data_IF_448725099062
#
_entry.id   IF_448725099062
#
_cell.length_a   1.000
_cell.length_b   1.000
_cell.length_c   1.000
_cell.angle_alpha   90.00
_cell.angle_beta   90.00
_cell.angle_gamma   90.00
#
_symmetry.space_group_name_H-M   'P 1'
#
loop_
_entity.id
_entity.type
_entity.pdbx_description
1 polymer ?
#
# COMPACT_ATOMS: atom_id res chain seq x y z
N UNK A 1 9.68 15.68 -0.70
CA UNK A 1 8.66 15.40 -1.74
C UNK A 1 7.99 16.26 -2.30
N UNK A 2 7.56 16.16 -3.70
CA UNK A 2 6.93 17.31 -4.32
C UNK A 2 5.07 16.56 -4.03
N UNK A 3 4.19 17.92 -4.21
CA UNK A 3 3.36 17.52 -3.67
C UNK A 3 2.65 16.65 -4.60
N UNK A 4 2.95 16.65 -6.12
CA UNK A 4 1.63 15.43 -6.87
C UNK A 4 2.10 14.02 -6.30
N UNK A 5 3.70 14.19 -5.94
CA UNK A 5 4.18 12.43 -5.70
C UNK A 5 3.39 12.20 -4.44
N UNK A 6 3.10 13.09 -3.23
CA UNK A 6 2.51 12.98 -1.98
C UNK A 6 1.07 12.48 -2.31
N UNK A 7 0.25 12.83 -3.00
CA UNK A 7 -0.88 12.47 -3.46
C UNK A 7 -1.12 11.15 -4.00
N UNK A 8 0.04 10.86 -4.95
CA UNK A 8 0.02 9.46 -5.52
C UNK A 8 0.64 8.20 -4.71
N UNK A 9 1.44 8.80 -3.85
CA UNK A 9 1.47 7.69 -2.83
C UNK A 9 0.34 7.25 -1.87
N UNK A 10 -0.32 8.47 -1.26
CA UNK A 10 -1.09 8.42 -0.49
C UNK A 10 -2.37 7.71 -1.00
N UNK A 11 -2.72 8.10 -2.20
CA UNK A 11 -3.82 7.52 -3.16
C UNK A 11 -3.60 5.70 -3.36
N UNK A 12 -2.21 5.51 -3.96
CA UNK A 12 -1.84 4.04 -3.97
C UNK A 12 -1.93 3.23 -2.28
N UNK A 13 -1.10 3.81 -1.21
CA UNK A 13 -1.72 3.06 -0.17
C UNK A 13 -2.92 2.56 0.05
N UNK A 14 -3.85 4.39 -0.01
CA UNK A 14 -5.27 3.71 0.28
C UNK A 14 -6.27 2.87 -0.14
N UNK A 15 -5.75 2.90 -1.91
CA UNK A 15 -6.67 2.01 -2.67
C UNK A 15 -5.87 0.41 -1.93
N UNK A 16 -4.35 0.32 -1.99
CA UNK A 16 -4.10 -0.78 -1.45
C UNK A 16 -4.65 -1.48 -0.54
N UNK A 17 -4.78 -1.00 1.12
CA UNK A 17 -5.60 -1.11 2.08
C UNK A 17 -7.49 -0.85 1.95
N UNK A 18 -7.67 -0.67 0.68
CA UNK A 18 -9.32 -0.09 0.62
C UNK A 18 -9.27 -1.92 0.12
N UNK A 19 -8.81 -2.28 -1.07
CA UNK A 19 -8.72 -3.92 -1.82
C UNK A 19 -8.52 -4.43 -0.09
N UNK A 20 -7.55 -4.52 0.16
CA UNK A 20 -7.21 -5.52 1.72
C UNK A 20 -8.55 -5.52 2.95
N UNK A 21 -9.97 -4.62 2.76
CA UNK A 21 -10.15 -4.31 3.56
C UNK A 21 -11.71 -5.39 2.91
N UNK A 22 -11.50 -4.85 1.39
CA UNK A 22 -12.83 -5.59 1.20
C UNK A 22 -12.57 -6.91 1.08
N UNK A 23 -11.15 -7.69 1.62
CA UNK A 23 -10.81 -9.24 1.09
C UNK A 23 -11.70 -9.38 2.69
N UNK A 24 -11.65 -8.87 3.77
CA UNK A 24 -12.34 -9.26 4.77
C UNK A 24 -13.41 -10.23 4.60
N UNK A 25 -13.47 -11.50 5.42
CA UNK A 25 -14.48 -12.44 5.44
C UNK A 25 -15.84 -11.72 6.36
N UNK A 26 -16.78 -11.67 5.60
CA UNK A 26 -18.48 -11.30 6.83
C UNK A 26 -18.28 -11.97 7.87
N UNK A 27 -18.80 -12.01 9.14
CA UNK A 27 -20.03 -12.65 9.81
C UNK A 27 -21.16 -12.93 9.45
N UNK A 28 -21.84 -14.32 8.77
CA UNK A 28 -22.91 -14.28 8.71
C UNK A 28 -23.80 -14.00 9.60
N UNK A 29 -25.25 -14.32 9.03
CA UNK A 29 -26.48 -13.67 9.93
C UNK A 29 -27.05 -15.59 11.03
N UNK A 30 -26.11 -16.43 10.47
CA UNK A 30 -26.15 -17.29 11.60
C UNK A 30 -25.48 -17.33 12.23
N UNK A 31 -24.39 -16.63 12.39
CA UNK A 31 -22.91 -16.58 13.60
C UNK A 31 -23.30 -15.09 14.42
N UNK A 32 -24.85 -14.74 14.23
CA UNK A 32 -24.91 -13.30 14.89
C UNK A 32 -26.21 -13.87 15.95
N UNK A 33 -26.88 -15.22 15.68
CA UNK A 33 -28.33 -15.34 16.07
C UNK A 33 -29.46 -14.48 15.98
N UNK A 34 -29.60 -14.00 15.60
CA UNK A 34 -30.60 -12.63 14.59
C UNK A 34 -30.39 -13.36 13.18
N UNK A 35 -30.94 -14.38 13.34
CA UNK A 35 -31.87 -15.34 11.49
C UNK A 35 -33.17 -14.74 11.65
N UNK A 36 -33.46 -13.64 10.26
CA UNK A 36 -34.64 -13.24 10.07
C UNK A 36 -35.45 -14.48 9.55
N UNK A 37 -36.69 -14.96 9.86
CA UNK A 37 -37.06 -15.84 8.87
C UNK A 37 -37.51 -15.28 7.21
N UNK A 38 -37.18 -16.37 6.76
CA UNK A 38 -36.81 -15.83 5.12
C UNK A 38 -35.59 -15.68 4.37
N UNK A 39 -34.73 -15.56 5.05
CA UNK A 39 -33.23 -15.33 4.72
C UNK A 39 -32.35 -16.25 5.02
N UNK A 40 -31.86 -16.76 3.95
CA UNK A 40 -30.84 -17.88 3.82
C UNK A 40 -29.40 -17.48 5.47
N UNK A 41 -29.13 -18.53 6.19
CA UNK A 41 -28.37 -17.87 7.30
C UNK A 41 -26.92 -17.17 6.78
N UNK A 42 -26.75 -17.59 5.32
CA UNK A 42 -25.33 -17.09 4.90
C UNK A 42 -25.19 -15.64 4.58
N UNK A 43 -26.62 -14.76 4.72
CA UNK A 43 -27.00 -13.71 4.69
C UNK A 43 -25.90 -12.45 5.30
N UNK A 44 -25.11 -11.98 4.99
CA UNK A 44 -24.51 -10.88 5.84
C UNK A 44 -25.53 -10.12 6.68
N UNK A 45 -25.16 -10.37 7.92
CA UNK A 45 -26.02 -9.76 9.22
C UNK A 45 -26.08 -7.58 9.01
N UNK A 46 -25.13 -7.61 8.99
CA UNK A 46 -24.91 -5.65 8.56
C UNK A 46 -23.46 -5.56 7.73
N UNK A 47 -23.84 -5.52 6.14
CA UNK A 47 -22.84 -4.96 5.75
C UNK A 47 -22.70 -3.12 5.96
N UNK A 48 -21.96 -2.65 7.38
CA UNK A 48 -21.47 -1.37 7.31
C UNK A 48 -20.32 -0.86 6.44
N UNK A 49 -20.48 -0.23 5.30
CA UNK A 49 -19.81 -0.12 4.50
C UNK A 49 -18.91 1.22 4.95
N UNK A 50 -19.69 2.18 5.27
CA UNK A 50 -19.15 3.25 5.79
C UNK A 50 -18.12 3.43 7.25
N UNK A 51 -18.38 2.46 8.02
CA UNK A 51 -17.47 1.78 9.24
C UNK A 51 -16.63 0.92 8.49
N UNK A 52 -16.48 0.73 7.68
CA UNK A 52 -15.15 0.25 6.99
C UNK A 52 -14.44 1.32 6.38
N UNK A 53 -14.99 1.95 5.95
CA UNK A 53 -14.18 3.01 4.96
C UNK A 53 -13.19 4.13 6.14
N UNK A 54 -14.02 4.42 7.59
CA UNK A 54 -13.38 4.75 8.30
C UNK A 54 -11.95 4.21 8.85
N UNK A 55 -12.08 2.69 8.67
CA UNK A 55 -11.09 1.90 9.45
C UNK A 55 -9.90 2.10 8.18
N UNK A 56 -9.85 1.67 7.42
CA UNK A 56 -9.45 1.67 5.69
C UNK A 56 -8.55 3.09 5.74
N UNK A 57 -9.38 4.33 5.99
CA UNK A 57 -8.79 5.29 5.92
C UNK A 57 -7.72 5.95 7.28
N UNK A 58 -8.19 5.34 8.49
CA UNK A 58 -7.03 5.29 9.53
C UNK A 58 -6.18 4.41 9.26
N UNK A 59 -5.64 3.27 8.48
CA UNK A 59 -4.90 2.75 8.60
C UNK A 59 -3.91 3.04 7.70
N UNK A 60 -4.31 3.42 6.75
CA UNK A 60 -4.30 4.56 5.61
C UNK A 60 -3.20 5.49 5.56
N UNK A 61 -3.43 6.22 6.50
CA UNK A 61 -3.26 7.89 6.89
C UNK A 61 -2.19 6.99 8.30
N UNK A 62 -2.26 6.56 8.87
CA UNK A 62 -0.87 5.91 9.58
C UNK A 62 0.51 5.01 8.77
N UNK A 63 0.12 4.33 7.50
CA UNK A 63 1.04 3.68 7.00
C UNK A 63 1.72 4.79 5.79
N UNK A 64 0.85 5.79 5.60
CA UNK A 64 1.24 6.51 4.57
C UNK A 64 2.24 8.39 5.46
N UNK A 65 1.63 8.25 6.82
CA UNK A 65 2.82 8.99 7.62
C UNK A 65 4.00 8.17 7.90
N UNK A 66 4.31 7.20 8.35
CA UNK A 66 5.29 6.10 7.99
C UNK A 66 5.89 6.25 6.73
N UNK A 67 5.74 6.02 5.94
CA UNK A 67 6.49 5.96 5.00
C UNK A 67 6.55 7.66 4.18
N UNK A 68 6.17 8.36 4.81
CA UNK A 68 6.24 10.17 4.29
C UNK A 68 7.57 9.92 5.51
N UNK A 69 7.49 10.05 6.34
CA UNK A 69 8.40 10.38 7.45
C UNK A 69 9.63 9.25 7.27
N UNK A 70 9.69 7.74 6.36
CA UNK A 70 11.20 7.71 6.18
C UNK A 70 11.70 8.15 5.26
N UNK A 71 11.27 8.33 4.03
CA UNK A 71 11.51 8.75 2.59
C UNK A 71 11.84 10.52 2.78
N UNK A 72 11.51 11.26 3.81
CA UNK A 72 11.84 12.73 4.25
C UNK A 72 13.19 12.72 5.36
N UNK A 73 12.97 11.76 6.41
CA UNK A 73 14.57 11.50 6.98
C UNK A 73 15.36 10.82 6.39
N UNK A 74 15.81 10.69 5.30
CA UNK A 74 16.14 9.62 5.00
C UNK A 74 17.00 9.02 5.08
N UNK A 75 15.87 7.62 5.90
CA UNK A 75 16.56 6.66 6.65
C UNK A 75 16.82 5.42 5.75
N UNK A 76 17.02 5.47 4.30
CA UNK A 76 16.67 5.02 3.22
C UNK A 76 17.78 5.38 2.92
N UNK A 77 19.31 5.67 2.65
CA UNK A 77 20.29 5.78 1.50
C UNK A 77 20.50 4.53 1.28
N UNK A 78 20.89 4.14 -0.27
CA UNK A 78 21.47 2.86 -0.44
C UNK A 78 22.49 3.71 -1.64
N UNK A 79 23.34 2.91 -1.90
CA UNK A 79 24.08 3.63 -2.95
C UNK A 79 22.94 3.91 -4.26
N UNK A 80 23.26 5.40 -4.92
CA UNK A 80 22.53 6.16 -6.29
C UNK A 80 23.87 5.25 -7.26
N UNK A 81 22.86 5.03 -8.25
CA UNK A 81 23.37 4.24 -9.74
C UNK A 81 24.73 5.44 -10.05
N UNK A 82 24.12 6.27 -9.71
CA UNK A 82 25.74 7.73 -9.84
C UNK A 82 26.63 7.29 -8.90
N UNK A 83 27.09 6.65 -8.30
CA UNK A 83 28.07 6.00 -7.53
C UNK A 83 28.45 5.14 -8.03
N UNK A 84 27.86 4.19 -9.00
CA UNK A 84 28.20 3.24 -9.83
C UNK A 84 29.55 3.85 -10.56
N UNK A 85 30.67 3.53 -10.65
CA UNK A 85 31.82 4.03 -11.62
C UNK A 85 31.57 3.37 -12.54
N UNK A 86 31.20 3.75 -13.62
CA UNK A 86 31.00 3.43 -15.22
C UNK A 86 32.18 2.89 -15.73
N UNK A 87 32.06 2.06 -16.17
CA UNK A 87 33.34 1.01 -16.68
C UNK A 87 34.61 1.55 -16.58
N UNK A 88 35.60 1.11 -16.56
CA UNK A 88 36.76 2.00 -16.98
C UNK A 88 36.83 1.51 -18.21
N UNK A 89 37.04 2.65 -19.34
CA UNK A 89 37.83 2.69 -20.85
C UNK A 89 38.91 2.02 -20.20
N UNK A 90 38.82 0.47 -21.31
CA UNK A 90 39.31 -0.37 -21.46
C UNK A 90 40.44 -0.04 -22.46
N UNK A 91 41.71 0.46 -22.07
CA UNK A 91 42.65 0.66 -22.88
C UNK A 91 42.39 0.25 -23.94
N UNK A 92 42.57 0.96 -25.92
CA UNK A 92 42.41 1.07 -26.57
C UNK A 92 43.80 -0.25 -26.67
N UNK A 93 43.05 -1.36 -27.15
CA UNK A 93 44.16 -2.66 -27.06
C UNK A 93 45.44 -1.87 -28.41
N UNK A 94 46.25 -1.80 -27.87
CA UNK A 94 47.42 -1.15 -28.24
C UNK A 94 47.73 -1.88 -29.77
N UNK A 95 47.13 -1.53 -31.16
CA UNK A 95 47.22 -1.96 -32.12
C UNK A 95 48.47 -1.52 -33.31
N UNK A 96 49.52 -2.19 -32.35
CA UNK A 96 51.17 -1.42 -33.05
C UNK A 96 50.78 -2.55 -34.54
N UNK A 97 51.29 -1.80 -35.44
CA UNK A 97 51.49 -2.16 -37.13
C UNK A 97 51.98 -0.96 -37.76
#
# INVERSE_FOLDING_TARGET
>A
MSVANAILLFTMIWFLVFFVALAMPFRTQGEAGDVVPGTPSSAPSKVNLGRRARFTTAVAVVLFACAWAVIELGLIHGPSLEDVPMAPELPAAASGG
#
